data_IF_111379790349
#
_entry.id   IF_111379790349
#
_cell.length_a   1.000
_cell.length_b   1.000
_cell.length_c   1.000
_cell.angle_alpha   90.00
_cell.angle_beta   90.00
_cell.angle_gamma   90.00
#
_symmetry.space_group_name_H-M   'P 1'
#
loop_
_entity.id
_entity.type
_entity.pdbx_description
1 polymer ?
#
# COMPACT_ATOMS: atom_id res chain seq x y z
N UNK A 1 -17.15 -1.20 -16.05
CA UNK A 1 -16.17 -1.82 -16.47
C UNK A 1 -15.34 -0.56 -16.54
N UNK A 2 -13.87 -0.73 -15.73
CA UNK A 2 -13.16 0.00 -15.52
C UNK A 2 -11.86 -0.32 -16.69
N UNK A 3 -12.15 1.58 -17.56
CA UNK A 3 -11.21 1.41 -18.77
C UNK A 3 -9.77 1.74 -18.33
N UNK A 4 -8.83 0.76 -18.72
CA UNK A 4 -7.35 0.86 -18.60
C UNK A 4 -7.13 1.36 -19.90
N UNK A 5 -5.26 1.73 -19.95
CA UNK A 5 -4.57 2.50 -20.93
C UNK A 5 -3.31 1.73 -20.73
N UNK A 6 -2.48 1.57 -21.52
CA UNK A 6 -0.90 1.18 -21.33
C UNK A 6 -0.37 2.16 -20.46
N UNK A 7 0.53 1.72 -19.65
CA UNK A 7 1.11 2.54 -18.50
C UNK A 7 2.24 3.36 -19.43
N UNK A 8 2.22 4.56 -19.19
CA UNK A 8 3.16 5.30 -19.82
C UNK A 8 4.60 5.12 -19.34
N UNK A 9 5.16 5.54 -19.76
CA UNK A 9 6.76 5.51 -19.56
C UNK A 9 7.01 6.77 -18.48
N UNK A 10 6.24 7.69 -18.56
CA UNK A 10 6.29 8.64 -17.52
C UNK A 10 5.05 9.24 -16.96
N UNK A 11 4.67 9.33 -15.95
CA UNK A 11 3.51 9.95 -15.57
C UNK A 11 3.32 10.89 -15.56
N UNK A 12 4.22 11.75 -15.58
CA UNK A 12 4.13 13.83 -15.80
C UNK A 12 4.54 13.72 -17.08
N UNK A 13 3.64 14.05 -17.85
CA UNK A 13 4.14 14.20 -19.48
C UNK A 13 5.24 15.12 -19.74
N UNK A 14 5.52 15.67 -21.24
CA UNK A 14 6.31 16.66 -21.67
C UNK A 14 5.83 17.81 -21.40
N UNK A 15 4.83 18.31 -21.17
CA UNK A 15 3.54 19.47 -21.05
C UNK A 15 3.85 19.37 -19.82
N UNK A 16 4.17 18.34 -18.44
CA UNK A 16 4.28 18.88 -17.47
C UNK A 16 2.95 18.80 -16.57
N UNK A 17 2.00 17.97 -17.17
CA UNK A 17 0.58 17.41 -16.58
C UNK A 17 1.24 16.27 -16.40
N UNK A 18 0.07 15.63 -15.40
CA UNK A 18 0.21 14.28 -15.30
C UNK A 18 -1.26 13.02 -16.39
N UNK A 19 -0.80 12.34 -16.62
CA UNK A 19 -1.59 11.16 -17.47
C UNK A 19 -2.32 10.78 -16.14
N UNK A 20 -3.72 10.73 -16.68
CA UNK A 20 -4.17 10.32 -15.57
C UNK A 20 -5.44 9.02 -16.14
N UNK A 21 -5.45 8.23 -15.41
CA UNK A 21 -6.22 7.03 -15.33
C UNK A 21 -5.78 5.42 -14.53
N UNK A 22 -6.57 4.88 -15.21
CA UNK A 22 -5.66 3.10 -14.52
C UNK A 22 -5.09 2.87 -15.58
N UNK A 23 -3.98 2.16 -15.62
CA UNK A 23 -2.75 1.03 -16.47
C UNK A 23 -2.85 0.22 -15.96
N UNK A 24 -2.71 -0.39 -17.66
CA UNK A 24 -2.02 -1.48 -17.83
C UNK A 24 -0.52 -1.61 -17.82
N UNK A 25 0.43 -2.35 -16.54
CA UNK A 25 1.91 -2.32 -16.23
C UNK A 25 2.13 -1.01 -15.48
N UNK A 26 3.25 -1.12 -15.16
CA UNK A 26 4.26 -0.11 -14.10
C UNK A 26 4.62 0.92 -15.11
N UNK A 27 4.27 2.27 -14.98
CA UNK A 27 5.26 3.67 -15.66
C UNK A 27 6.74 3.78 -14.77
N UNK A 28 7.41 3.44 -15.83
CA UNK A 28 8.71 3.55 -15.30
C UNK A 28 9.60 4.54 -14.62
N UNK A 29 8.90 5.70 -14.51
CA UNK A 29 9.39 6.99 -13.89
C UNK A 29 7.75 8.02 -13.40
N UNK A 30 7.94 7.98 -12.54
CA UNK A 30 7.14 9.46 -12.11
C UNK A 30 7.03 10.93 -12.52
N UNK A 31 8.72 11.28 -13.08
CA UNK A 31 9.36 12.56 -13.71
C UNK A 31 8.37 13.71 -12.93
N UNK A 32 8.32 14.08 -11.29
CA UNK A 32 8.04 14.60 -10.54
C UNK A 32 8.72 16.27 -11.01
N UNK A 33 10.11 16.41 -11.41
CA UNK A 33 10.70 17.48 -12.04
C UNK A 33 10.11 18.35 -12.98
N UNK A 34 9.62 17.29 -13.91
CA UNK A 34 8.56 18.06 -15.16
C UNK A 34 7.41 18.68 -14.62
N UNK A 35 6.89 18.28 -13.64
CA UNK A 35 5.70 18.64 -13.13
C UNK A 35 5.81 20.31 -13.31
N UNK A 36 4.35 20.91 -13.96
CA UNK A 36 4.26 22.09 -13.73
C UNK A 36 2.66 22.35 -12.31
N UNK A 37 3.98 22.55 -11.14
CA UNK A 37 2.81 22.37 -9.89
C UNK A 37 2.64 23.79 -10.00
N UNK A 38 1.34 23.93 -9.60
CA UNK A 38 0.23 25.15 -9.62
C UNK A 38 -0.06 25.35 -8.02
N UNK A 39 -0.43 26.82 -7.73
CA UNK A 39 -1.13 26.84 -6.26
C UNK A 39 -2.38 27.07 -6.66
N UNK A 40 -3.56 27.21 -5.79
CA UNK A 40 -4.73 27.71 -5.61
C UNK A 40 -5.57 28.71 -6.41
N UNK A 41 -4.45 29.71 -7.17
CA UNK A 41 -4.92 31.18 -7.20
C UNK A 41 -4.31 30.63 -8.78
N UNK A 42 -3.93 29.49 -9.68
CA UNK A 42 -3.37 29.00 -10.88
C UNK A 42 -2.08 29.39 -11.01
N UNK A 43 -0.95 30.06 -10.54
CA UNK A 43 0.43 30.60 -10.36
C UNK A 43 1.11 29.38 -10.47
N UNK A 44 2.20 29.52 -10.71
CA UNK A 44 3.70 28.74 -10.77
C UNK A 44 3.89 28.97 -9.04
N UNK A 45 3.95 27.51 -8.41
CA UNK A 45 4.60 26.95 -7.20
C UNK A 45 5.66 27.16 -7.14
N UNK A 46 6.72 27.46 -6.02
CA UNK A 46 7.77 27.86 -6.05
C UNK A 46 8.72 26.52 -5.45
N UNK A 47 9.88 26.66 -5.95
CA UNK A 47 10.91 25.37 -5.53
C UNK A 47 10.62 24.94 -4.16
N UNK A 48 10.11 25.46 -3.01
CA UNK A 48 10.00 25.02 -1.82
C UNK A 48 9.09 23.87 -1.57
N UNK A 49 7.65 24.27 -2.11
CA UNK A 49 5.95 24.37 -2.10
C UNK A 49 6.41 23.07 -2.75
N UNK A 50 6.49 22.77 -3.93
CA UNK A 50 6.97 21.67 -5.33
C UNK A 50 7.96 20.62 -4.26
N UNK A 51 9.12 20.89 -3.77
CA UNK A 51 10.29 20.10 -2.79
C UNK A 51 8.80 19.47 -1.77
N UNK A 52 8.08 20.32 -1.10
CA UNK A 52 7.82 19.65 0.16
C UNK A 52 6.66 19.10 0.25
N UNK A 53 5.46 19.77 -0.66
CA UNK A 53 3.84 19.02 -0.75
C UNK A 53 4.12 17.68 -1.62
N UNK A 54 4.87 17.14 -2.33
CA UNK A 54 5.41 15.61 -2.52
C UNK A 54 6.07 14.86 -1.10
N UNK A 55 4.93 13.44 -1.55
CA UNK A 55 4.75 12.82 -0.43
C UNK A 55 5.15 11.27 -1.15
N UNK A 56 5.55 10.37 -0.55
CA UNK A 56 6.02 8.60 -0.88
C UNK A 56 5.74 7.95 0.25
N UNK A 57 5.20 6.92 -0.44
CA UNK A 57 4.50 6.21 0.91
C UNK A 57 5.18 4.33 0.02
N UNK A 58 5.93 3.40 1.00
CA UNK A 58 6.45 2.15 0.60
C UNK A 58 6.12 1.42 1.39
N UNK A 59 4.72 0.41 0.67
CA UNK A 59 5.00 -0.82 2.45
C UNK A 59 5.11 -2.48 1.26
N UNK A 60 4.82 -3.54 1.96
CA UNK A 60 5.04 -4.65 1.67
C UNK A 60 4.25 -5.45 3.54
N UNK A 61 3.59 -6.43 2.59
CA UNK A 61 3.19 -7.38 3.36
C UNK A 61 3.37 -8.92 3.42
N UNK A 62 3.79 -9.31 4.40
CA UNK A 62 4.10 -10.67 3.90
C UNK A 62 3.23 -11.94 4.68
N UNK A 63 2.76 -12.60 4.15
CA UNK A 63 1.85 -13.59 4.99
C UNK A 63 2.72 -15.22 4.74
N UNK A 64 3.08 -16.14 6.06
CA UNK A 64 3.15 -17.07 6.09
C UNK A 64 1.96 -17.60 6.89
N UNK A 65 1.91 -19.20 6.81
CA UNK A 65 1.64 -20.35 7.98
C UNK A 65 1.25 -19.63 8.92
N UNK A 66 2.41 -19.16 9.83
CA UNK A 66 2.17 -18.44 11.27
C UNK A 66 2.32 -17.04 11.54
N UNK A 67 2.93 -16.44 10.30
CA UNK A 67 3.46 -14.74 10.48
C UNK A 67 2.61 -13.83 9.87
N UNK A 68 2.12 -12.94 10.25
CA UNK A 68 2.59 -11.36 9.64
C UNK A 68 3.27 -10.45 9.37
N UNK A 69 3.58 -10.40 8.31
CA UNK A 69 4.90 -9.04 8.60
C UNK A 69 4.68 -8.09 7.42
N UNK A 70 4.43 -7.13 8.72
CA UNK A 70 4.29 -5.54 7.76
C UNK A 70 5.61 -4.37 7.85
N UNK A 71 5.80 -4.19 6.71
CA UNK A 71 7.24 -3.01 7.09
C UNK A 71 6.54 -2.30 5.46
N UNK A 72 6.95 -0.97 6.09
CA UNK A 72 6.64 0.21 6.30
C UNK A 72 7.72 1.17 5.66
N UNK A 73 8.21 2.72 4.59
CA UNK A 73 8.96 3.89 4.54
C UNK A 73 7.66 4.39 4.02
N UNK A 74 7.28 5.58 4.59
CA UNK A 74 6.87 6.49 4.30
C UNK A 74 7.55 8.03 4.45
N UNK A 75 7.79 8.60 3.29
CA UNK A 75 9.00 10.02 3.25
C UNK A 75 7.67 10.91 2.74
N UNK A 76 7.88 11.92 3.81
CA UNK A 76 7.40 13.22 3.36
C UNK A 76 8.04 14.45 3.22
N UNK A 77 9.32 14.11 2.77
CA UNK A 77 10.36 15.02 2.78
C UNK A 77 11.51 15.63 3.78
N UNK A 78 10.63 16.30 4.67
CA UNK A 78 11.34 16.70 6.21
C UNK A 78 11.01 15.87 7.19
N UNK A 79 10.58 14.96 7.02
CA UNK A 79 10.48 13.69 8.01
C UNK A 79 10.39 12.39 7.04
N UNK A 80 11.04 11.46 7.68
CA UNK A 80 10.34 9.94 7.24
C UNK A 80 10.43 9.05 8.90
N UNK A 81 9.26 8.32 8.67
CA UNK A 81 9.26 7.20 8.88
C UNK A 81 8.84 6.10 8.83
N UNK A 82 9.34 4.95 9.80
CA UNK A 82 8.91 3.08 8.80
C UNK A 82 8.95 2.88 10.26
N UNK A 83 8.52 1.64 9.84
CA UNK A 83 7.71 0.73 10.73
C UNK A 83 8.55 -0.74 10.29
N UNK A 84 8.34 -1.88 11.41
CA UNK A 84 8.72 -3.47 10.84
C UNK A 84 7.77 -4.17 12.26
N UNK A 85 6.68 -4.88 11.56
CA UNK A 85 6.09 -5.83 12.82
C UNK A 85 6.26 -6.89 12.12
N UNK A 86 6.19 -7.82 13.38
CA UNK A 86 5.98 -9.36 13.26
C UNK A 86 4.54 -9.20 14.00
N UNK A 87 3.79 -10.30 13.50
CA UNK A 87 2.29 -10.83 14.03
C UNK A 87 3.02 -12.66 14.13
N UNK A 88 2.49 -12.80 15.14
CA UNK A 88 2.33 -14.02 15.22
C UNK A 88 0.46 -14.39 15.31
N UNK A 89 0.08 -15.06 14.28
CA UNK A 89 -0.82 -15.77 13.94
C UNK A 89 -1.88 -16.63 15.22
N UNK A 90 -0.74 -17.44 15.90
CA UNK A 90 -1.33 -18.64 16.51
C UNK A 90 -1.42 -18.15 17.88
N UNK A 91 -0.17 -17.63 18.29
CA UNK A 91 -0.21 -16.03 19.73
C UNK A 91 -0.94 -15.12 20.01
N UNK A 92 -1.74 -14.52 18.65
CA UNK A 92 -2.20 -13.19 18.52
C UNK A 92 -1.37 -12.24 18.93
N UNK A 93 -0.07 -12.29 18.76
CA UNK A 93 1.06 -11.48 19.90
C UNK A 93 1.80 -10.66 18.19
N UNK A 94 2.06 -9.65 18.70
CA UNK A 94 2.66 -8.26 17.86
C UNK A 94 3.53 -7.82 18.44
N UNK A 95 4.55 -8.14 17.47
CA UNK A 95 6.27 -7.43 18.08
C UNK A 95 6.61 -5.66 17.08
N UNK A 96 6.76 -5.00 17.24
CA UNK A 96 7.54 -4.01 16.18
C UNK A 96 8.49 -3.19 16.53
N UNK A 97 8.86 -2.42 15.34
CA UNK A 97 10.06 -1.64 15.57
C UNK A 97 9.68 -0.74 14.26
N UNK A 98 10.11 0.64 15.11
CA UNK A 98 9.45 2.26 14.57
C UNK A 98 10.73 2.87 14.67
N UNK A 99 10.98 3.73 12.98
CA UNK A 99 12.21 4.34 12.98
C UNK A 99 11.37 5.92 12.53
N UNK A 100 12.20 6.95 13.21
CA UNK A 100 11.93 8.26 12.87
C UNK A 100 13.04 9.14 12.35
N UNK A 101 13.45 9.68 11.43
CA UNK A 101 14.50 10.57 10.27
C UNK A 101 13.92 11.57 10.21
N UNK A 102 14.51 12.89 10.49
CA UNK A 102 14.32 13.99 10.07
C UNK A 102 15.05 13.95 8.95
N UNK A 103 14.23 15.03 8.06
CA UNK A 103 14.59 15.32 6.33
C UNK A 103 15.71 14.42 6.10
N UNK A 104 16.87 14.37 4.95
CA UNK A 104 17.46 13.84 4.47
C UNK A 104 18.54 12.55 5.51
N UNK A 105 18.06 12.44 6.06
CA UNK A 105 19.07 12.12 7.36
C UNK A 105 18.88 10.26 7.21
N UNK A 106 19.86 9.79 6.89
CA UNK A 106 20.02 7.89 7.23
C UNK A 106 18.64 7.37 6.46
N UNK A 107 17.97 7.33 5.11
CA UNK A 107 17.42 7.24 4.18
C UNK A 107 17.53 7.43 2.53
N UNK A 108 17.68 6.33 1.97
CA UNK A 108 17.33 7.09 0.78
C UNK A 108 15.68 6.44 0.02
N UNK A 109 15.73 7.42 -1.06
CA UNK A 109 13.96 7.22 -1.80
C UNK A 109 14.31 6.82 -2.75
N UNK A 110 13.53 6.11 -3.32
CA UNK A 110 13.69 5.63 -5.00
C UNK A 110 12.62 6.90 -5.80
N UNK A 111 13.26 7.33 -7.19
CA UNK A 111 11.93 8.30 -7.71
C UNK A 111 11.16 7.51 -8.86
N UNK A 112 11.34 6.24 -8.62
CA UNK A 112 10.72 5.17 -9.57
C UNK A 112 10.12 3.80 -9.04
N UNK A 113 8.36 3.92 -9.34
CA UNK A 113 8.68 2.64 -9.09
C UNK A 113 8.85 1.38 -9.42
N UNK A 114 9.26 1.09 -10.60
CA UNK A 114 9.92 0.36 -11.49
C UNK A 114 11.04 -0.02 -11.45
N UNK A 115 12.25 1.13 -10.69
CA UNK A 115 13.31 0.36 -10.28
C UNK A 115 13.84 1.58 -9.60
N UNK A 116 15.16 1.13 -8.77
CA UNK A 116 15.30 2.06 -7.81
C UNK A 116 15.25 1.30 -6.11
N UNK A 117 16.36 1.99 -5.33
CA UNK A 117 16.02 1.63 -3.78
C UNK A 117 15.63 2.47 -3.13
N UNK A 118 14.98 2.06 -1.98
CA UNK A 118 14.76 2.87 -0.65
C UNK A 118 15.17 2.26 0.47
N UNK A 119 15.72 2.89 1.16
CA UNK A 119 16.36 2.34 2.47
C UNK A 119 15.83 3.25 3.81
N UNK A 120 16.06 2.61 4.89
CA UNK A 120 16.22 3.74 6.60
C UNK A 120 16.91 2.67 7.34
N UNK A 121 17.19 3.24 8.49
CA UNK A 121 17.64 2.88 9.95
C UNK A 121 18.86 2.19 9.66
N UNK A 122 19.92 3.05 8.79
CA UNK A 122 20.97 2.29 8.76
C UNK A 122 20.96 0.38 7.89
N UNK A 123 20.06 1.21 6.66
CA UNK A 123 20.17 0.03 6.01
C UNK A 123 19.04 -1.71 7.02
N UNK A 124 17.94 -1.17 7.62
CA UNK A 124 17.77 -2.26 8.67
C UNK A 124 16.46 -2.51 7.62
N UNK A 125 16.16 -1.46 6.70
CA UNK A 125 15.13 -1.90 5.91
C UNK A 125 15.28 -1.38 4.25
N UNK A 126 15.35 -1.80 3.76
CA UNK A 126 15.67 -1.66 2.22
C UNK A 126 14.40 -2.15 1.08
N UNK A 127 14.21 -1.50 0.38
CA UNK A 127 13.57 -2.26 -0.67
C UNK A 127 14.14 -1.45 -1.89
N UNK A 128 14.39 -2.79 -2.96
CA UNK A 128 15.10 -3.10 -4.22
C UNK A 128 14.01 -3.07 -4.73
N UNK A 129 13.54 -2.32 -5.82
CA UNK A 129 12.78 -2.55 -7.26
C UNK A 129 13.31 -2.57 -8.32
N UNK A 130 13.37 -3.43 -9.08
CA UNK A 130 14.42 -3.92 -9.99
C UNK A 130 13.25 -4.57 -11.58
N UNK A 131 12.84 -3.97 -12.60
CA UNK A 131 11.85 -3.94 -13.82
C UNK A 131 10.97 -4.47 -13.00
N UNK A 132 10.53 -3.72 -12.11
CA UNK A 132 8.95 -3.63 -11.09
C UNK A 132 8.89 -4.92 -9.99
N UNK A 133 10.04 -5.65 -10.18
CA UNK A 133 10.17 -7.00 -9.31
C UNK A 133 10.77 -5.96 -7.89
N UNK A 134 10.08 -6.46 -6.79
CA UNK A 134 10.48 -6.22 -5.29
C UNK A 134 11.12 -7.13 -4.80
N UNK A 135 12.32 -6.90 -4.29
CA UNK A 135 13.48 -7.47 -2.97
C UNK A 135 13.56 -6.61 -2.20
N UNK A 136 13.19 -7.41 -0.80
CA UNK A 136 12.72 -6.81 0.10
C UNK A 136 14.20 -7.25 1.14
N UNK A 137 14.29 -6.74 2.00
CA UNK A 137 15.60 -6.71 3.02
C UNK A 137 15.56 -6.65 4.24
N UNK A 138 14.85 -7.34 5.07
CA UNK A 138 15.03 -6.82 6.75
C UNK A 138 16.07 -7.11 7.64
N UNK A 139 16.58 -6.32 8.41
CA UNK A 139 17.60 -6.45 9.22
C UNK A 139 17.50 -5.69 10.71
N UNK A 140 16.63 -6.74 11.94
CA UNK A 140 16.83 -6.01 12.94
C UNK A 140 16.64 -7.11 14.32
N UNK A 141 16.66 -6.68 15.11
CA UNK A 141 17.02 -7.69 16.45
C UNK A 141 15.84 -9.05 16.45
N UNK A 142 14.46 -8.41 16.03
CA UNK A 142 13.17 -9.40 16.14
C UNK A 142 13.51 -10.26 14.54
N UNK A 143 13.47 -10.09 13.62
CA UNK A 143 13.31 -10.74 12.13
C UNK A 143 14.86 -10.33 11.44
N UNK A 144 15.56 -11.15 10.54
CA UNK A 144 16.23 -11.03 9.49
C UNK A 144 15.72 -12.09 8.22
N UNK A 145 15.80 -10.78 7.30
CA UNK A 145 14.35 -11.83 6.44
C UNK A 145 15.06 -11.16 4.77
N UNK A 146 15.27 -11.76 3.58
CA UNK A 146 16.12 -11.50 2.42
C UNK A 146 14.74 -12.30 1.25
N UNK A 147 13.95 -11.60 0.73
CA UNK A 147 12.97 -11.75 -0.34
C UNK A 147 12.64 -11.04 -1.08
N UNK A 148 11.85 -11.75 -2.31
CA UNK A 148 11.49 -11.39 -3.60
C UNK A 148 10.43 -11.46 -3.84
N UNK A 149 9.19 -10.77 -4.35
CA UNK A 149 7.91 -10.98 -4.76
C UNK A 149 7.95 -11.35 -5.82
N UNK A 150 6.97 -12.00 -6.83
CA UNK A 150 7.19 -12.78 -7.96
C UNK A 150 6.00 -12.99 -8.18
N UNK A 151 5.66 -12.04 -9.53
CA UNK A 151 3.90 -12.16 -9.83
C UNK A 151 3.86 -13.29 -11.17
N UNK A 152 2.76 -13.87 -11.56
CA UNK A 152 2.41 -15.09 -12.25
C UNK A 152 2.58 -14.27 -13.54
N UNK A 153 3.08 -15.28 -14.30
CA UNK A 153 3.07 -14.65 -15.92
C UNK A 153 1.59 -14.02 -16.05
N UNK A 154 2.13 -13.17 -16.64
CA UNK A 154 0.73 -11.86 -17.59
C UNK A 154 -0.09 -11.45 -15.92
N UNK A 155 0.22 -11.05 -15.24
CA UNK A 155 -0.29 -10.71 -13.72
C UNK A 155 0.30 -9.27 -13.65
N UNK A 156 -1.16 -8.42 -13.82
CA UNK A 156 -0.81 -7.17 -13.63
C UNK A 156 -1.27 -6.10 -12.15
N UNK A 157 0.20 -5.11 -11.87
CA UNK A 157 -0.18 -4.71 -11.01
C UNK A 157 -1.37 -3.84 -10.60
N UNK A 158 -2.45 -3.23 -10.05
CA UNK A 158 -3.59 -2.22 -9.77
C UNK A 158 -2.62 -1.27 -10.12
N UNK A 159 -2.88 -0.18 -11.14
CA UNK A 159 -1.97 0.94 -10.92
C UNK A 159 -2.98 1.95 -11.49
N UNK A 160 -2.31 3.50 -11.67
CA UNK A 160 -3.48 4.47 -11.21
C UNK A 160 -2.93 5.59 -10.72
N UNK A 161 -2.92 7.12 -11.77
CA UNK A 161 -2.66 7.85 -11.23
C UNK A 161 -4.44 9.28 -12.02
N UNK A 162 -4.63 9.87 -10.55
CA UNK A 162 -5.46 10.58 -10.37
C UNK A 162 -5.36 12.02 -9.93
N UNK A 163 -6.14 12.91 -10.06
CA UNK A 163 -5.99 14.08 -9.83
C UNK A 163 -6.50 14.11 -8.03
N UNK A 164 -5.75 15.40 -7.01
CA UNK A 164 -5.98 15.42 -6.07
C UNK A 164 -6.01 16.41 -5.34
N UNK A 165 -7.14 16.64 -4.74
CA UNK A 165 -7.61 18.35 -4.72
C UNK A 165 -7.55 19.19 -5.77
N UNK A 166 -6.66 20.24 -5.65
CA UNK A 166 -7.27 21.20 -6.86
C UNK A 166 -6.02 21.04 -7.43
N UNK A 167 -4.55 21.40 -7.45
CA UNK A 167 -3.76 21.61 -7.85
C UNK A 167 -2.49 19.85 -7.76
N UNK A 168 -3.12 18.98 -7.00
CA UNK A 168 -2.61 18.06 -7.11
C UNK A 168 -2.61 16.74 -7.90
N UNK A 169 -1.97 15.44 -7.65
CA UNK A 169 -2.05 13.79 -8.41
C UNK A 169 -1.69 12.93 -7.13
N UNK A 170 -2.14 11.94 -7.14
CA UNK A 170 -1.85 10.79 -6.50
C UNK A 170 -1.37 10.04 -7.61
N UNK A 171 -0.55 8.98 -7.34
CA UNK A 171 0.00 7.57 -8.23
C UNK A 171 -0.48 6.76 -6.66
N UNK A 172 -0.64 5.23 -7.35
CA UNK A 172 -0.46 4.34 -6.60
C UNK A 172 -0.23 3.12 -7.54
N UNK A 173 0.34 1.88 -6.64
CA UNK A 173 0.93 1.19 -7.26
C UNK A 173 0.25 -0.38 -6.53
N UNK A 174 -0.86 -1.05 -6.60
CA UNK A 174 -0.78 -1.85 -5.51
C UNK A 174 -0.53 -3.56 -6.24
N UNK A 175 0.26 -4.77 -5.90
CA UNK A 175 -0.42 -5.80 -6.25
C UNK A 175 -0.33 -6.70 -4.84
N UNK A 176 -1.10 -7.86 -5.11
CA UNK A 176 -1.39 -8.37 -4.08
C UNK A 176 -0.88 -10.33 -4.33
N UNK A 177 -1.04 -11.09 -3.37
CA UNK A 177 -0.80 -12.66 -3.24
C UNK A 177 -0.17 -13.07 -4.41
N UNK A 178 1.20 -12.30 -4.15
CA UNK A 178 2.53 -12.74 -4.99
C UNK A 178 3.01 -13.88 -4.37
N UNK A 179 3.76 -14.72 -5.23
CA UNK A 179 4.16 -15.99 -4.65
C UNK A 179 5.65 -14.86 -4.10
N UNK A 180 6.73 -15.88 -3.29
CA UNK A 180 7.76 -15.67 -1.91
C UNK A 180 8.85 -16.27 -2.69
N UNK A 181 10.18 -15.84 -2.69
CA UNK A 181 11.30 -16.57 -2.50
C UNK A 181 12.11 -16.02 -1.69
N UNK A 182 12.74 -16.78 -1.01
CA UNK A 182 13.90 -16.24 0.01
C UNK A 182 14.13 -16.70 1.49
N UNK A 183 14.57 -15.99 2.24
CA UNK A 183 14.83 -16.83 3.62
C UNK A 183 13.62 -15.90 4.65
N UNK A 184 13.77 -16.05 5.81
CA UNK A 184 12.94 -15.82 7.06
C UNK A 184 13.70 -16.20 8.02
N UNK A 185 13.93 -15.13 9.09
CA UNK A 185 14.04 -15.30 10.26
C UNK A 185 13.43 -14.91 11.52
N UNK A 186 13.20 -15.34 12.14
CA UNK A 186 11.98 -14.75 13.37
C UNK A 186 12.81 -15.15 14.91
N UNK A 187 13.11 -14.24 15.36
CA UNK A 187 14.00 -14.09 16.47
C UNK A 187 15.20 -15.41 16.79
N UNK A 188 16.16 -15.33 15.75
CA UNK A 188 17.20 -16.20 15.12
C UNK A 188 16.49 -17.58 14.65
N UNK A 189 14.82 -18.15 14.80
CA UNK A 189 14.38 -19.17 14.07
C UNK A 189 14.06 -18.95 12.65
N UNK A 190 14.23 -20.01 11.82
CA UNK A 190 14.03 -20.41 10.54
C UNK A 190 12.60 -20.59 10.65
N UNK A 191 12.00 -19.71 8.94
CA UNK A 191 10.46 -20.29 8.63
C UNK A 191 10.63 -20.52 7.49
N UNK A 192 9.82 -21.75 7.04
CA UNK A 192 9.81 -21.23 5.73
C UNK A 192 8.76 -20.40 4.98
N UNK A 193 9.20 -20.10 3.48
CA UNK A 193 8.52 -19.70 2.73
C UNK A 193 7.79 -20.12 1.67
N UNK A 194 7.38 -21.26 1.74
CA UNK A 194 6.74 -22.06 0.97
C UNK A 194 5.67 -21.81 1.34
N UNK A 195 4.60 -21.41 0.20
CA UNK A 195 2.97 -20.89 -0.04
C UNK A 195 2.68 -19.57 0.83
N UNK A 196 4.00 -19.22 1.27
CA UNK A 196 3.70 -17.83 1.76
C UNK A 196 3.15 -16.71 0.44
N UNK A 197 2.24 -15.59 0.92
CA UNK A 197 1.86 -14.63 -0.33
C UNK A 197 1.96 -13.18 0.57
N UNK A 198 2.64 -12.07 -0.31
CA UNK A 198 2.79 -11.15 -0.11
C UNK A 198 2.67 -9.94 -1.11
N UNK A 199 2.27 -8.99 -0.78
CA UNK A 199 1.43 -8.10 -1.48
C UNK A 199 2.27 -6.87 -1.31
N UNK A 200 2.78 -5.77 -2.46
CA UNK A 200 3.34 -4.06 -2.32
C UNK A 200 2.09 -3.25 -2.43
N UNK A 201 2.54 -2.59 -2.08
CA UNK A 201 1.98 -1.07 -2.16
C UNK A 201 2.99 0.76 -2.44
N UNK A 202 2.67 0.97 -3.18
CA UNK A 202 3.59 1.98 -3.57
C UNK A 202 2.75 3.09 -4.06
N UNK A 203 2.65 4.10 -3.22
CA UNK A 203 1.56 5.66 -3.32
C UNK A 203 2.31 6.48 -3.25
N UNK A 204 2.50 7.96 -4.34
CA UNK A 204 3.14 9.11 -4.20
C UNK A 204 2.58 10.16 -4.99
N UNK A 205 2.81 11.35 -4.77
CA UNK A 205 2.21 12.54 -5.30
C UNK A 205 1.95 13.60 -4.38
N UNK A 206 1.30 14.87 -5.09
CA UNK A 206 1.43 15.90 -4.38
C UNK A 206 0.01 15.94 -3.86
N UNK A 207 -0.71 15.15 -2.61
CA UNK A 207 -1.47 14.62 -1.61
C UNK A 207 -1.91 15.95 -1.03
N UNK A 208 -3.43 15.91 -0.73
CA UNK A 208 -4.12 16.65 0.21
C UNK A 208 -2.84 17.23 1.54
N UNK A 209 -3.23 18.22 2.15
CA UNK A 209 -2.81 18.58 3.38
C UNK A 209 -3.24 17.47 4.50
N UNK A 210 -4.35 17.68 4.64
CA UNK A 210 -4.83 16.71 5.75
C UNK A 210 -5.75 15.37 4.58
N UNK A 211 -5.45 14.49 4.86
CA UNK A 211 -5.94 13.43 4.61
C UNK A 211 -6.43 12.21 4.99
N UNK A 212 -7.64 11.64 4.84
CA UNK A 212 -8.63 10.19 5.44
C UNK A 212 -8.11 9.06 4.74
N UNK A 213 -8.03 8.32 5.18
CA UNK A 213 -8.18 7.04 4.28
C UNK A 213 -8.53 5.91 4.97
N UNK A 214 -9.09 4.79 4.43
CA UNK A 214 -9.60 3.37 5.07
C UNK A 214 -8.86 2.44 3.80
N UNK A 215 -8.31 1.41 4.24
CA UNK A 215 -7.80 0.41 3.20
C UNK A 215 -8.13 -1.20 3.66
N UNK A 216 -8.33 -1.65 3.10
CA UNK A 216 -7.93 -3.30 3.09
C UNK A 216 -7.36 -4.06 2.25
N UNK A 217 -6.82 -5.25 2.16
CA UNK A 217 -5.62 -6.03 2.25
C UNK A 217 -5.90 -7.38 2.68
N UNK A 218 -5.58 -7.93 1.68
CA UNK A 218 -5.26 -9.18 1.57
C UNK A 218 -4.07 -10.09 0.77
N UNK A 219 -3.15 -11.24 1.24
CA UNK A 219 -2.45 -11.70 0.37
C UNK A 219 -2.72 -13.17 1.13
N UNK A 220 -3.46 -14.23 0.65
CA UNK A 220 -3.78 -15.30 1.03
C UNK A 220 -3.21 -16.42 0.12
N UNK A 221 -2.82 -18.20 0.28
CA UNK A 221 -3.47 -18.97 -0.22
C UNK A 221 -4.97 -19.66 0.39
N UNK A 222 -6.13 -19.84 -0.22
CA UNK A 222 -7.47 -20.39 0.20
C UNK A 222 -8.07 -21.81 -1.09
N UNK A 223 -7.66 -23.01 -0.37
CA UNK A 223 -8.00 -24.17 -0.78
C UNK A 223 -6.49 -24.05 -2.02
N UNK A 224 -5.55 -23.62 -2.08
CA UNK A 224 -4.78 -23.57 -3.39
C UNK A 224 -4.73 -23.29 -4.03
N UNK A 225 -6.03 -21.82 -3.95
CA UNK A 225 -5.91 -20.95 -5.09
C UNK A 225 -5.43 -19.53 -4.41
N UNK A 226 -4.79 -18.41 -4.87
CA UNK A 226 -4.01 -16.99 -4.67
C UNK A 226 -5.11 -15.97 -4.60
N UNK A 227 -5.84 -15.62 -3.31
CA UNK A 227 -6.38 -14.96 -3.41
C UNK A 227 -5.69 -13.16 -3.02
N UNK A 228 -5.87 -12.24 -3.80
CA UNK A 228 -5.21 -10.99 -3.64
C UNK A 228 -6.53 -9.93 -3.36
N UNK A 229 -6.64 -8.98 -2.14
CA UNK A 229 -7.85 -8.33 -2.35
C UNK A 229 -6.86 -6.59 -1.59
N UNK A 230 -7.12 -5.67 -2.40
CA UNK A 230 -6.59 -4.08 -2.56
C UNK A 230 -7.80 -3.23 -2.18
N UNK A 231 -8.67 -2.64 -1.38
CA UNK A 231 -9.36 -1.92 -1.59
C UNK A 231 -9.60 -0.57 -0.21
N UNK A 232 -9.44 0.82 -1.09
CA UNK A 232 -9.16 1.59 -0.39
C UNK A 232 -10.65 2.79 -0.27
N UNK A 233 -10.48 3.81 0.29
CA UNK A 233 -11.21 5.00 0.26
C UNK A 233 -10.68 5.95 1.17
N UNK A 234 -10.73 7.59 0.38
CA UNK A 234 -10.71 8.79 0.97
C UNK A 234 -8.90 8.92 0.16
N UNK A 235 -8.24 8.25 -0.02
CA UNK A 235 -7.07 8.76 -1.02
C UNK A 235 -7.19 9.50 -1.89
N UNK A 236 -8.21 8.93 -2.74
CA UNK A 236 -8.53 9.09 -4.54
C UNK A 236 -10.29 10.09 -4.48
N UNK A 237 -9.69 11.62 -3.21
CA UNK A 237 -11.40 11.58 -3.22
C UNK A 237 -11.62 12.56 -4.70
N UNK A 238 -11.81 12.45 -5.88
CA UNK A 238 -11.80 13.12 -7.24
C UNK A 238 -12.35 12.51 -7.92
N UNK A 239 -12.43 11.04 -8.07
CA UNK A 239 -13.42 10.23 -8.39
C UNK A 239 -12.46 9.23 -9.28
N UNK A 240 -11.68 8.78 -8.29
CA UNK A 240 -11.03 7.21 -8.91
C UNK A 240 -10.66 6.46 -7.75
N UNK A 241 -10.57 5.00 -8.09
CA UNK A 241 -10.37 3.88 -7.04
C UNK A 241 -9.65 3.19 -7.11
N UNK A 242 -8.72 2.65 -5.76
CA UNK A 242 -7.55 1.80 -6.35
C UNK A 242 -8.13 0.80 -6.20
N UNK A 243 -8.98 0.07 -5.98
CA UNK A 243 -9.72 -1.32 -5.58
C UNK A 243 -9.67 -2.22 -6.98
N UNK A 244 -8.94 -3.29 -6.23
CA UNK A 244 -8.70 -4.49 -7.30
C UNK A 244 -8.89 -5.93 -6.41
N UNK A 245 -9.09 -6.84 -6.77
CA UNK A 245 -9.30 -8.47 -6.67
C UNK A 245 -8.32 -9.40 -7.32
N UNK A 246 -7.27 -9.91 -7.29
CA UNK A 246 -6.48 -10.95 -7.71
C UNK A 246 -6.69 -12.40 -7.96
N UNK A 247 -7.47 -12.96 -8.54
CA UNK A 247 -7.41 -14.14 -8.39
C UNK A 247 -6.87 -15.48 -9.31
N UNK A 248 -5.77 -15.83 -8.60
CA UNK A 248 -4.74 -17.12 -9.54
C UNK A 248 -3.69 -15.85 -10.53
N UNK A 249 -3.87 -14.52 -9.66
CA UNK A 249 -2.70 -13.69 -10.54
C UNK A 249 -3.76 -12.74 -11.56
N UNK A 250 -5.24 -13.51 -11.83
CA UNK A 250 -5.85 -12.37 -12.74
C UNK A 250 -6.38 -11.32 -11.99
N UNK A 251 -6.18 -10.07 -12.32
CA UNK A 251 -6.19 -8.49 -11.99
C UNK A 251 -7.90 -8.29 -12.43
N UNK A 252 -8.40 -8.31 -11.42
CA UNK A 252 -10.33 -7.77 -11.63
C UNK A 252 -10.65 -6.36 -11.00
N UNK A 253 -10.26 -5.14 -11.80
CA UNK A 253 -10.69 -3.84 -10.72
C UNK A 253 -11.91 -3.90 -10.80
N UNK A 254 -11.93 -3.62 -9.26
CA UNK A 254 -13.64 -3.01 -8.50
C UNK A 254 -13.91 -1.71 -8.29
N UNK A 255 -14.88 -1.04 -8.42
CA UNK A 255 -15.89 0.29 -7.66
C UNK A 255 -15.32 0.53 -6.12
N UNK A 256 -15.92 1.67 -6.28
CA UNK A 256 -15.78 2.58 -5.17
C UNK A 256 -16.09 1.40 -3.68
N UNK A 257 -15.40 1.69 -2.81
CA UNK A 257 -15.48 0.82 -1.08
C UNK A 257 -15.55 1.67 -0.52
N UNK A 258 -16.78 1.45 0.37
CA UNK A 258 -17.23 2.39 1.50
C UNK A 258 -17.26 0.93 2.60
N UNK A 259 -15.89 1.50 3.96
CA UNK A 259 -16.02 1.12 4.60
C UNK A 259 -16.86 1.62 6.16
N UNK A 260 -17.43 1.01 7.13
CA UNK A 260 -18.14 1.51 8.11
C UNK A 260 -18.01 0.65 9.35
N UNK A 261 -17.53 1.43 10.26
CA UNK A 261 -16.80 0.80 11.74
C UNK A 261 -16.85 2.01 12.56
N UNK A 262 -16.86 1.22 14.24
CA UNK A 262 -16.60 2.53 14.98
C UNK A 262 -15.03 2.52 15.75
N UNK A 263 -14.88 3.67 15.34
CA UNK A 263 -13.05 4.18 15.96
C UNK A 263 -13.45 4.51 17.54
N UNK A 264 -15.06 4.24 17.88
CA UNK A 264 -14.81 4.08 19.96
C UNK A 264 -14.63 3.17 20.07
N UNK A 265 -15.08 1.99 19.43
CA UNK A 265 -15.30 0.16 20.37
C UNK A 265 -14.46 -0.16 18.78
N UNK A 266 -13.15 -0.31 18.86
CA UNK A 266 -12.21 -1.24 17.61
C UNK A 266 -12.75 -2.57 17.70
N UNK A 267 -13.11 -2.96 18.51
CA UNK A 267 -13.54 -4.99 18.87
C UNK A 267 -14.67 -4.82 17.44
N UNK A 268 -15.51 -3.88 17.25
CA UNK A 268 -16.82 -4.46 16.70
C UNK A 268 -16.88 -4.45 15.22
N UNK A 269 -17.16 -5.53 14.35
CA UNK A 269 -16.52 -5.26 12.93
C UNK A 269 -17.17 -4.34 12.25
N UNK A 270 -15.92 -4.56 11.21
CA UNK A 270 -16.05 -3.44 9.96
C UNK A 270 -16.81 -3.55 8.77
N UNK A 271 -18.22 -2.76 7.81
CA UNK A 271 -19.01 -3.41 6.93
C UNK A 271 -18.04 -3.08 6.02
N UNK A 272 -17.99 -3.49 5.15
CA UNK A 272 -17.44 -2.91 3.72
C UNK A 272 -18.00 -3.26 2.49
N UNK A 273 -18.24 -2.36 1.89
CA UNK A 273 -19.76 -3.05 0.83
C UNK A 273 -19.20 -1.91 -0.23
N UNK A 274 -19.68 -2.04 -1.68
CA UNK A 274 -19.72 -1.36 -2.63
C UNK A 274 -20.93 -0.66 -3.20
N UNK A 275 -21.23 0.42 -3.64
CA UNK A 275 -22.42 0.86 -4.43
C UNK A 275 -23.22 -0.13 -5.53
N UNK A 276 -22.22 -0.58 -5.98
CA UNK A 276 -22.56 -1.77 -7.38
C UNK A 276 -22.82 -3.28 -6.40
N UNK A 277 -22.85 -3.50 -5.31
CA UNK A 277 -23.11 -4.59 -4.45
C UNK A 277 -22.00 -5.49 -4.67
N UNK A 278 -21.09 -5.58 -5.68
CA UNK A 278 -19.75 -6.94 -5.76
C UNK A 278 -19.06 -6.58 -4.64
N UNK A 279 -18.98 -6.03 -3.79
CA UNK A 279 -18.04 -5.88 -2.57
C UNK A 279 -18.99 -5.94 -1.28
N UNK A 280 -19.20 -6.91 -0.35
CA UNK A 280 -19.74 -7.24 0.92
C UNK A 280 -19.57 -8.06 1.92
N UNK A 281 -18.59 -7.76 2.60
CA UNK A 281 -17.57 -8.20 3.15
C UNK A 281 -17.73 -7.37 4.73
N UNK A 282 -17.35 -8.40 5.44
CA UNK A 282 -17.40 -8.07 7.32
C UNK A 282 -15.51 -8.40 7.38
N UNK A 283 -15.48 -7.59 8.48
CA UNK A 283 -13.57 -7.49 9.04
C UNK A 283 -14.12 -7.92 10.23
N UNK A 284 -13.52 -8.98 10.80
CA UNK A 284 -13.46 -8.95 12.16
C UNK A 284 -12.17 -8.60 12.57
N UNK A 285 -11.95 -7.69 13.45
CA UNK A 285 -10.57 -7.88 14.34
C UNK A 285 -9.86 -8.55 15.34
N UNK A 286 -8.74 -9.02 15.05
CA UNK A 286 -8.14 -9.20 15.91
C UNK A 286 -7.12 -9.50 16.96
N UNK A 287 -6.27 -8.25 16.62
CA UNK A 287 -5.30 -7.23 16.75
C UNK A 287 -4.97 -6.08 15.68
N UNK A 288 -4.10 -5.03 16.66
CA UNK A 288 -3.75 -3.77 15.75
C UNK A 288 -2.48 -3.52 16.38
N UNK A 289 -1.85 -2.32 15.63
CA UNK A 289 -0.85 -1.92 15.38
C UNK A 289 -1.36 -0.43 15.79
N UNK A 290 -1.02 0.70 16.26
CA UNK A 290 -1.10 2.34 16.55
C UNK A 290 -0.13 3.11 16.47
N UNK A 291 -0.11 3.81 16.11
CA UNK A 291 0.76 5.12 16.02
C UNK A 291 0.25 6.55 16.17
N UNK A 292 0.30 7.21 17.45
CA UNK A 292 -0.40 8.71 17.47
C UNK A 292 0.83 9.88 17.83
N UNK A 293 0.97 10.61 16.66
CA UNK A 293 2.14 11.56 16.48
C UNK A 293 1.49 12.80 16.16
N UNK A 294 1.59 13.53 17.34
CA UNK A 294 1.11 15.86 17.06
C UNK A 294 2.62 16.41 17.44
N UNK A 295 2.89 16.38 16.23
CA UNK A 295 4.37 17.84 16.49
C UNK A 295 3.74 18.87 15.89
N UNK A 296 2.22 19.40 16.40
CA UNK A 296 1.96 20.84 16.16
C UNK A 296 1.44 20.87 14.69
N UNK A 297 2.29 21.12 13.84
CA UNK A 297 1.89 21.26 11.74
C UNK A 297 1.89 20.06 11.74
N UNK A 298 2.38 18.83 12.31
CA UNK A 298 2.31 17.47 11.78
C UNK A 298 1.48 16.81 12.61
N UNK A 299 0.23 15.99 12.24
CA UNK A 299 -0.53 14.76 12.89
C UNK A 299 -0.26 13.51 12.01
N UNK A 300 -0.34 12.43 12.76
CA UNK A 300 -0.71 11.07 12.46
C UNK A 300 -1.64 10.63 13.07
N UNK A 301 -2.83 9.90 12.96
CA UNK A 301 -3.37 8.98 13.40
C UNK A 301 -3.40 7.55 13.27
N UNK A 302 -2.66 6.58 12.81
CA UNK A 302 -2.57 5.68 12.28
C UNK A 302 -2.93 4.31 12.90
N UNK A 303 -3.86 3.44 12.77
CA UNK A 303 -4.32 2.25 13.21
C UNK A 303 -4.18 1.03 11.83
N UNK A 304 -3.57 -0.02 11.99
CA UNK A 304 -3.60 -0.89 10.94
C UNK A 304 -3.90 -2.45 12.13
N UNK A 305 -4.93 -2.99 11.67
CA UNK A 305 -5.61 -3.83 12.21
C UNK A 305 -5.34 -4.92 11.35
N UNK A 306 -5.35 -6.62 12.10
CA UNK A 306 -5.07 -7.77 11.87
C UNK A 306 -6.01 -8.44 12.15
N UNK A 307 -7.17 -9.07 11.35
CA UNK A 307 -8.00 -9.78 11.72
C UNK A 307 -8.59 -10.39 10.45
N UNK A 308 -10.08 -10.76 10.38
CA UNK A 308 -10.53 -11.85 9.58
C UNK A 308 -11.69 -11.24 8.87
N UNK A 309 -11.60 -11.63 6.86
CA UNK A 309 -12.89 -11.22 6.40
C UNK A 309 -13.31 -12.26 6.19
N UNK A 310 -14.88 -12.16 6.02
CA UNK A 310 -16.04 -12.94 5.74
C UNK A 310 -17.11 -12.09 4.73
N UNK A 311 -17.18 -13.00 3.62
CA UNK A 311 -18.79 -12.46 3.07
C UNK A 311 -17.83 -12.71 1.28
N UNK A 312 -18.33 -11.84 0.11
CA UNK A 312 -18.44 -11.93 -1.10
C UNK A 312 -18.00 -11.15 -1.79
N UNK A 313 -17.01 -11.19 -2.79
CA UNK A 313 -16.85 -10.53 -3.66
C UNK A 313 -17.29 -11.03 -5.29
N UNK A 314 -17.86 -10.24 -6.25
CA UNK A 314 -18.03 -10.16 -7.39
C UNK A 314 -17.04 -9.37 -8.54
N UNK A 315 -16.67 -10.63 -9.25
CA UNK A 315 -15.38 -10.02 -10.04
C UNK A 315 -15.55 -9.22 -11.31
N UNK A 316 -15.14 -8.92 -12.39
CA UNK A 316 -15.48 -8.78 -13.80
C UNK A 316 -16.28 -9.49 -14.73
N UNK A 317 -15.50 -10.62 -14.24
CA UNK A 317 -16.84 -12.11 -14.91
C UNK A 317 -18.05 -12.46 -14.64
N UNK A 318 -18.04 -11.40 -13.37
CA UNK A 318 -19.58 -12.00 -12.58
C UNK A 318 -19.17 -12.93 -11.87
N UNK A 319 -17.92 -13.79 -11.67
CA UNK A 319 -18.47 -14.49 -10.31
C UNK A 319 -18.04 -14.41 -9.16
N UNK A 320 -18.47 -15.46 -8.53
CA UNK A 320 -18.67 -14.88 -7.06
C UNK A 320 -17.49 -15.27 -6.45
N UNK A 321 -16.19 -14.80 -5.42
CA UNK A 321 -15.73 -15.84 -4.50
C UNK A 321 -16.06 -15.39 -3.05
N UNK A 322 -16.02 -16.58 -2.29
CA UNK A 322 -16.67 -16.20 -1.08
C UNK A 322 -15.38 -16.41 -0.11
N UNK A 323 -15.09 -15.38 0.67
CA UNK A 323 -14.10 -15.54 2.24
C UNK A 323 -14.56 -15.97 3.31
N UNK A 324 -14.47 -17.19 3.36
CA UNK A 324 -14.70 -17.86 5.07
C UNK A 324 -13.23 -17.31 5.89
N UNK A 325 -13.43 -16.48 7.14
CA UNK A 325 -12.47 -16.05 8.02
C UNK A 325 -11.08 -15.81 7.19
N UNK A 326 -11.15 -14.97 6.07
CA UNK A 326 -10.07 -14.91 5.47
C UNK A 326 -9.03 -13.70 6.07
N UNK A 327 -7.65 -13.98 6.49
CA UNK A 327 -6.83 -13.17 7.12
C UNK A 327 -6.20 -12.42 6.46
N UNK A 328 -6.28 -10.92 7.07
CA UNK A 328 -5.94 -9.76 6.33
C UNK A 328 -5.60 -8.77 7.00
N UNK A 329 -5.75 -7.09 6.08
CA UNK A 329 -5.18 -6.43 7.13
C UNK A 329 -6.05 -5.26 7.04
N UNK A 330 -6.89 -4.50 7.94
CA UNK A 330 -7.26 -2.94 7.57
C UNK A 330 -6.52 -2.12 8.05
N UNK A 331 -6.88 -0.74 7.69
CA UNK A 331 -6.51 0.90 8.10
C UNK A 331 -7.53 1.69 8.36
N UNK A 332 -7.20 2.72 9.77
CA UNK A 332 -7.74 4.13 9.77
C UNK A 332 -7.09 4.72 9.88
N UNK A 333 -6.40 5.39 8.65
CA UNK A 333 -5.26 6.53 9.15
C UNK A 333 -6.07 8.15 8.80
N UNK A 334 -5.97 8.92 9.60
CA UNK A 334 -5.73 10.16 8.96
C UNK A 334 -4.14 11.03 9.20
N UNK A 335 -3.70 11.75 8.38
CA UNK A 335 -2.78 12.53 8.08
C UNK A 335 -2.93 13.71 8.27
N UNK A 336 -1.98 14.73 8.74
CA UNK A 336 -1.62 16.26 8.44
C UNK A 336 -0.20 16.33 8.28
N UNK A 337 0.05 16.09 6.99
CA UNK A 337 1.78 16.41 6.71
C UNK A 337 2.23 17.63 6.89
#
# INVERSE_FOLDING_TARGET
MINTLPAPDRVINSNGQPTIGHFDGIPKQLNIENFDYRNAMDGKANTWHKHFHYKQFQFVSLVTQTHIIGVAIADIRYLSSAFCYVYDIENNHLEESNWLRPFGLDKQITHSPFEGTTKIAGKSIVFNIKKGQWNVAINTKLINAEFCLLPDPDSLPMAMCTPTGYSGWTYTQKHNALKVTGTLKIIQREFSLDNACAGYDFSAGYMRRETSWRWASINALVNNTNIGLNLAAGVNETGGCENALWIKGTRHLLGDAQFTFSRQDTHLPWQITSIDGRINLTFTPCNHRSEKLNLWLLKSNFRQFIGHFSGSIKDNEGTIHQLDEVLGLTEDHFARW
#
